data_IF_442627413509
#
_entry.id   IF_442627413509
#
_cell.length_a   1.000
_cell.length_b   1.000
_cell.length_c   1.000
_cell.angle_alpha   90.00
_cell.angle_beta   90.00
_cell.angle_gamma   90.00
#
_symmetry.space_group_name_H-M   'P 1'
#
loop_
_entity.id
_entity.type
_entity.pdbx_description
1 polymer ?
#
# COMPACT_ATOMS: atom_id res chain seq x y z
N UNK A 1 29.10 -22.63 2.33
CA UNK A 1 28.83 -22.46 1.05
C UNK A 1 28.36 -20.71 1.27
N UNK A 2 29.32 -19.89 0.64
CA UNK A 2 29.56 -18.75 0.38
C UNK A 2 28.61 -18.01 -0.49
N UNK A 3 27.44 -17.82 -0.28
CA UNK A 3 26.83 -17.37 -1.71
C UNK A 3 27.22 -15.79 -1.71
N UNK A 4 27.66 -15.79 -3.12
CA UNK A 4 27.97 -13.97 -3.65
C UNK A 4 26.91 -13.28 -4.01
N UNK A 5 26.86 -12.37 -3.51
CA UNK A 5 26.19 -11.53 -3.15
C UNK A 5 25.07 -11.06 -4.96
N UNK A 6 24.12 -11.31 -5.23
CA UNK A 6 23.85 -11.36 -6.69
C UNK A 6 24.02 -9.50 -7.35
N UNK A 7 24.98 -9.70 -8.51
CA UNK A 7 25.60 -8.46 -9.01
C UNK A 7 24.30 -7.65 -9.43
N UNK A 8 24.23 -6.64 -9.06
CA UNK A 8 23.05 -5.62 -9.42
C UNK A 8 23.23 -4.68 -10.42
N UNK A 9 22.71 -5.01 -11.42
CA UNK A 9 22.95 -4.23 -12.57
C UNK A 9 22.49 -2.82 -12.78
N UNK A 10 23.57 -2.00 -12.67
CA UNK A 10 23.37 0.10 -12.40
C UNK A 10 21.84 0.43 -13.39
N UNK A 11 20.79 1.27 -12.61
CA UNK A 11 19.75 1.58 -13.31
C UNK A 11 20.35 3.13 -13.89
N UNK A 12 20.40 2.84 -15.39
CA UNK A 12 20.98 3.66 -16.37
C UNK A 12 19.83 4.90 -16.81
N UNK A 13 18.32 4.06 -16.39
CA UNK A 13 17.53 5.24 -16.96
C UNK A 13 17.08 6.25 -15.52
N UNK A 14 17.13 5.99 -14.20
CA UNK A 14 17.08 6.83 -13.12
C UNK A 14 18.46 8.02 -13.75
N UNK A 15 19.43 6.96 -13.97
CA UNK A 15 20.70 8.34 -14.15
C UNK A 15 20.51 9.23 -14.94
N UNK A 16 20.07 8.96 -16.01
CA UNK A 16 19.59 9.96 -17.48
C UNK A 16 18.48 10.48 -16.80
N UNK A 17 17.73 10.17 -16.21
CA UNK A 17 16.62 11.42 -15.80
C UNK A 17 16.75 11.78 -14.58
N UNK A 18 17.85 12.14 -13.83
CA UNK A 18 18.53 12.75 -13.04
C UNK A 18 19.27 13.99 -13.74
N UNK A 19 20.13 13.29 -14.84
CA UNK A 19 20.93 14.38 -15.38
C UNK A 19 19.92 15.30 -16.44
N UNK A 20 18.60 14.83 -16.83
CA UNK A 20 17.72 15.81 -17.57
C UNK A 20 16.94 16.50 -16.46
N UNK A 21 16.44 16.14 -15.59
CA UNK A 21 15.92 17.31 -13.73
C UNK A 21 16.79 18.33 -13.70
N UNK A 22 18.73 18.03 -13.58
CA UNK A 22 19.51 18.38 -13.16
C UNK A 22 19.44 18.76 -11.30
N UNK A 23 18.99 17.38 -11.16
CA UNK A 23 19.17 16.84 -9.38
C UNK A 23 20.40 16.96 -9.11
N UNK A 24 20.83 17.15 -8.55
CA UNK A 24 21.39 16.58 -7.32
C UNK A 24 21.16 15.37 -6.68
N UNK A 25 21.97 14.47 -5.91
CA UNK A 25 20.98 13.03 -5.08
C UNK A 25 20.77 13.97 -4.13
N UNK A 26 21.69 14.36 -3.07
CA UNK A 26 20.45 15.28 -2.24
C UNK A 26 19.95 15.78 -2.34
N UNK A 27 19.66 16.62 -3.31
CA UNK A 27 18.40 17.53 -4.00
C UNK A 27 17.18 16.72 -4.15
N UNK A 28 17.39 15.10 -5.09
CA UNK A 28 16.35 14.44 -4.84
C UNK A 28 16.13 13.94 -3.66
N UNK A 29 16.29 13.39 -3.36
CA UNK A 29 16.33 12.62 -1.63
C UNK A 29 15.44 13.55 -0.69
N UNK A 30 15.80 14.70 -0.61
CA UNK A 30 15.02 15.93 0.17
C UNK A 30 13.71 16.32 -0.69
N UNK A 31 13.65 16.14 -1.87
CA UNK A 31 12.18 16.35 -2.55
C UNK A 31 11.59 14.97 -2.68
N UNK A 32 11.96 13.89 -2.86
CA UNK A 32 11.43 12.67 -2.52
C UNK A 32 10.50 12.72 -0.56
N UNK A 33 11.59 13.63 0.14
CA UNK A 33 10.76 13.34 1.54
C UNK A 33 10.05 13.90 1.67
N UNK A 34 9.96 15.48 1.10
CA UNK A 34 8.67 16.28 0.88
C UNK A 34 7.83 15.64 0.88
N UNK A 35 7.61 15.26 -0.07
CA UNK A 35 6.67 14.37 -1.13
C UNK A 35 6.63 13.39 -0.09
N UNK A 36 6.98 12.60 1.02
CA UNK A 36 6.97 11.68 1.38
C UNK A 36 5.94 12.14 2.76
N UNK A 37 6.47 13.53 2.95
CA UNK A 37 5.15 14.34 3.98
C UNK A 37 4.02 14.67 4.00
N UNK A 38 4.16 14.76 2.41
CA UNK A 38 2.69 15.81 1.90
C UNK A 38 1.47 14.44 1.82
N UNK A 39 2.53 12.98 1.92
CA UNK A 39 1.05 11.77 1.94
C UNK A 39 1.46 11.01 3.11
N UNK A 40 1.56 11.87 4.07
CA UNK A 40 2.05 11.27 5.59
C UNK A 40 3.07 10.18 6.07
N UNK A 41 4.25 10.28 5.29
CA UNK A 41 4.92 9.31 5.48
C UNK A 41 6.37 10.22 5.98
N UNK A 42 6.69 9.42 7.16
CA UNK A 42 8.10 9.65 8.04
C UNK A 42 9.24 9.49 6.53
N UNK A 43 9.75 9.70 5.90
CA UNK A 43 10.62 9.06 5.02
C UNK A 43 11.89 9.92 5.21
N UNK A 44 13.12 9.20 5.31
CA UNK A 44 14.58 9.92 5.66
C UNK A 44 15.52 9.26 4.29
N UNK A 45 15.55 9.88 3.50
CA UNK A 45 16.96 9.57 2.56
C UNK A 45 17.31 10.81 2.41
N UNK A 46 18.82 10.20 1.48
CA UNK A 46 20.00 10.45 1.45
C UNK A 46 20.62 10.74 0.29
N UNK A 47 21.59 11.27 0.31
CA UNK A 47 22.05 11.53 -1.36
C UNK A 47 23.06 9.66 -1.53
N UNK A 48 23.03 8.85 0.02
CA UNK A 48 23.51 7.74 -0.55
C UNK A 48 23.10 6.62 -0.54
N UNK A 49 21.17 6.73 -0.27
CA UNK A 49 19.51 6.23 -0.71
C UNK A 49 19.68 6.19 -2.62
N UNK A 50 20.01 7.39 -2.95
CA UNK A 50 19.41 7.64 -4.07
C UNK A 50 21.05 6.99 -5.11
N UNK A 51 22.11 6.75 -4.50
CA UNK A 51 23.71 6.06 -5.44
C UNK A 51 23.17 4.76 -4.99
N UNK A 52 22.38 4.14 -3.85
CA UNK A 52 21.83 2.82 -3.89
C UNK A 52 20.93 2.39 -4.65
N UNK A 53 19.98 3.09 -5.40
CA UNK A 53 19.55 2.99 -6.41
C UNK A 53 19.54 3.28 -8.04
N UNK A 54 20.82 3.87 -7.93
CA UNK A 54 21.40 3.89 -9.25
C UNK A 54 22.35 2.73 -9.59
N UNK A 55 22.71 1.86 -8.08
CA UNK A 55 23.56 0.42 -8.60
C UNK A 55 22.53 -0.34 -8.24
N UNK A 56 21.78 -0.05 -8.55
CA UNK A 56 20.26 -1.08 -8.75
C UNK A 56 19.62 -1.95 -7.60
N UNK A 57 19.65 -1.03 -6.56
CA UNK A 57 18.72 -1.20 -5.17
C UNK A 57 17.38 -0.81 -5.76
N UNK A 58 16.43 -1.82 -5.45
CA UNK A 58 15.20 -1.04 -5.55
C UNK A 58 14.44 -0.47 -4.00
N UNK A 59 14.26 0.94 -4.19
CA UNK A 59 13.59 1.08 -3.55
C UNK A 59 12.00 0.43 -2.78
N UNK A 60 11.54 0.71 -1.83
CA UNK A 60 10.93 -0.24 -0.73
C UNK A 60 9.39 0.63 -0.93
N UNK A 61 8.26 0.14 -0.73
CA UNK A 61 6.86 0.41 -0.53
C UNK A 61 6.44 1.81 -1.41
N UNK A 62 5.95 2.48 -1.70
CA UNK A 62 5.14 3.65 -1.92
C UNK A 62 6.55 4.78 -3.08
N UNK A 63 7.52 4.31 -2.11
CA UNK A 63 8.85 5.07 -2.29
C UNK A 63 8.92 5.19 -4.35
N UNK A 64 8.78 4.31 -4.99
CA UNK A 64 9.17 4.49 -6.47
C UNK A 64 7.94 5.08 -7.03
N UNK A 65 7.06 5.01 -6.49
CA UNK A 65 6.23 5.97 -6.90
C UNK A 65 5.97 7.33 -6.86
N UNK A 66 6.64 7.29 -5.35
CA UNK A 66 7.12 9.26 -4.97
C UNK A 66 8.11 9.93 -5.29
N UNK A 67 8.96 8.62 -6.19
CA UNK A 67 10.14 9.47 -7.05
C UNK A 67 9.53 9.49 -8.62
N UNK A 68 8.98 8.31 -8.69
CA UNK A 68 8.20 9.16 -10.22
C UNK A 68 7.96 10.24 -10.34
N UNK A 69 6.99 10.73 -9.50
CA UNK A 69 6.15 11.74 -9.33
C UNK A 69 6.84 13.22 -9.21
N UNK A 70 8.40 13.13 -8.21
CA UNK A 70 8.75 14.21 -8.43
C UNK A 70 9.79 14.61 -9.37
N UNK A 71 10.05 13.57 -10.68
CA UNK A 71 10.58 13.55 -11.99
C UNK A 71 9.07 14.10 -12.42
N UNK A 72 7.99 13.86 -12.46
CA UNK A 72 6.70 14.29 -13.16
C UNK A 72 6.67 15.67 -13.16
N UNK A 73 6.50 15.87 -11.43
CA UNK A 73 6.76 17.26 -11.24
C UNK A 73 7.51 18.45 -11.75
N UNK A 74 9.02 18.03 -12.26
CA UNK A 74 10.06 18.58 -12.37
C UNK A 74 10.14 18.97 -13.80
N UNK A 75 9.91 17.77 -15.01
CA UNK A 75 9.81 17.26 -15.80
C UNK A 75 8.57 17.80 -16.72
N UNK A 76 7.37 17.80 -16.15
CA UNK A 76 6.11 18.41 -17.26
C UNK A 76 5.96 17.32 -17.80
N UNK A 77 5.61 15.82 -17.76
CA UNK A 77 5.58 14.62 -18.48
C UNK A 77 5.60 13.86 -17.34
N UNK A 78 4.27 12.89 -17.73
CA UNK A 78 3.88 12.01 -16.75
C UNK A 78 4.63 10.73 -16.98
N UNK A 79 5.38 10.55 -15.73
CA UNK A 79 6.44 9.39 -15.60
C UNK A 79 5.71 8.54 -14.33
N UNK A 80 6.10 6.67 -14.85
CA UNK A 80 6.13 5.47 -13.66
C UNK A 80 7.45 5.40 -13.00
N UNK A 81 7.36 4.67 -12.14
CA UNK A 81 8.39 3.87 -11.59
C UNK A 81 9.16 3.18 -12.61
N UNK A 82 8.51 2.52 -13.52
CA UNK A 82 9.05 1.80 -14.20
C UNK A 82 9.60 2.64 -15.50
N UNK A 83 9.55 3.68 -15.67
CA UNK A 83 9.60 4.79 -16.77
C UNK A 83 11.60 5.07 -15.62
N UNK A 84 11.63 5.24 -15.05
CA UNK A 84 12.51 5.26 -14.07
C UNK A 84 13.53 3.92 -14.04
N UNK A 85 12.87 2.78 -14.43
CA UNK A 85 13.73 1.28 -14.33
C UNK A 85 13.52 1.34 -12.51
N UNK A 86 12.67 1.90 -12.34
CA UNK A 86 11.94 1.03 -10.86
C UNK A 86 11.08 0.03 -10.80
N UNK A 87 10.92 -0.96 -9.90
CA UNK A 87 9.98 -1.78 -9.64
C UNK A 87 8.66 -0.95 -9.28
N UNK A 88 7.64 -1.36 -9.78
CA UNK A 88 6.74 -0.92 -8.94
C UNK A 88 5.86 -1.70 -8.34
N UNK A 89 5.72 -1.13 -7.16
CA UNK A 89 4.76 -1.62 -6.15
C UNK A 89 3.24 -1.61 -6.78
N UNK A 90 2.52 -2.98 -7.01
CA UNK A 90 1.33 -3.14 -7.31
C UNK A 90 0.65 -2.60 -6.58
N UNK A 91 -0.47 -1.21 -6.66
CA UNK A 91 -1.18 -1.25 -5.22
C UNK A 91 -2.01 -2.82 -4.63
N UNK A 92 -1.42 -3.18 -3.85
CA UNK A 92 -2.05 -4.03 -3.03
C UNK A 92 -3.57 -3.63 -2.66
N UNK A 93 -4.28 -4.46 -3.52
CA UNK A 93 -6.21 -4.54 -2.73
C UNK A 93 -6.56 -5.32 -2.46
N UNK A 94 -5.51 -6.29 -1.76
CA UNK A 94 -5.72 -7.47 -1.07
C UNK A 94 -5.82 -7.45 0.28
N UNK A 95 -7.80 -7.16 0.80
CA UNK A 95 -7.90 -6.49 1.99
C UNK A 95 -8.26 -5.67 2.30
N UNK A 96 -8.34 -4.49 1.00
CA UNK A 96 -8.91 -3.55 0.53
C UNK A 96 -10.42 -3.36 -0.34
N UNK A 97 -10.88 -4.70 -0.32
CA UNK A 97 -12.44 -5.22 -0.71
C UNK A 97 -13.47 -4.92 0.14
N UNK A 98 -14.32 -4.19 -0.62
CA UNK A 98 -15.59 -4.20 0.08
C UNK A 98 -16.23 -5.51 0.08
N UNK A 99 -16.82 -6.48 0.90
CA UNK A 99 -17.37 -7.34 1.31
C UNK A 99 -19.19 -7.44 0.43
N UNK A 100 -19.62 -7.60 -0.44
CA UNK A 100 -21.14 -7.48 -0.20
C UNK A 100 -21.80 -8.67 0.63
N UNK A 101 -21.17 -9.47 1.41
CA UNK A 101 -22.01 -10.26 2.11
C UNK A 101 -21.16 -10.11 3.27
N UNK A 102 -21.63 -10.89 4.89
CA UNK A 102 -21.06 -11.11 6.04
C UNK A 102 -19.86 -12.21 5.50
N UNK A 103 -20.83 -13.52 4.61
CA UNK A 103 -19.63 -14.58 4.67
C UNK A 103 -18.74 -14.27 3.71
N UNK A 104 -18.15 -13.44 2.86
CA UNK A 104 -17.41 -13.06 2.20
C UNK A 104 -16.58 -11.98 3.04
N UNK A 105 -16.82 -11.26 3.99
CA UNK A 105 -15.71 -10.15 4.94
C UNK A 105 -15.54 -11.63 5.32
N UNK A 106 -16.25 -12.90 6.18
CA UNK A 106 -14.99 -13.63 7.08
C UNK A 106 -14.39 -14.56 5.93
N UNK A 107 -14.41 -14.16 4.33
CA UNK A 107 -13.76 -15.33 3.81
C UNK A 107 -12.57 -14.48 3.53
N UNK A 108 -12.10 -12.80 3.19
CA UNK A 108 -11.49 -12.17 3.57
C UNK A 108 -10.24 -11.97 4.27
N UNK A 109 -11.29 -11.73 5.76
CA UNK A 109 -10.38 -11.57 6.76
C UNK A 109 -9.55 -13.22 7.12
N UNK A 110 -10.22 -14.51 6.84
CA UNK A 110 -9.53 -15.15 7.14
C UNK A 110 -8.38 -15.99 6.11
N UNK A 111 -8.23 -15.25 4.86
CA UNK A 111 -7.74 -15.29 3.74
C UNK A 111 -6.47 -14.42 4.39
N UNK A 112 -6.33 -13.41 5.08
CA UNK A 112 -5.59 -11.75 5.04
C UNK A 112 -4.95 -12.64 6.79
N UNK A 113 -5.55 -13.00 7.53
CA UNK A 113 -5.45 -14.29 8.80
C UNK A 113 -4.15 -15.23 8.54
N UNK A 114 -4.46 -16.15 7.32
CA UNK A 114 -3.76 -17.46 6.81
C UNK A 114 -2.18 -16.60 6.48
N UNK A 115 -2.34 -15.29 5.57
CA UNK A 115 -1.29 -15.32 4.73
C UNK A 115 -0.26 -14.10 5.86
N UNK A 116 -0.76 -13.39 7.05
CA UNK A 116 -0.58 -12.92 8.25
C UNK A 116 0.32 -13.92 8.97
N UNK A 117 -0.14 -14.93 9.00
CA UNK A 117 0.72 -16.36 10.08
C UNK A 117 1.79 -16.99 9.02
N UNK A 118 2.23 -16.36 8.17
CA UNK A 118 3.38 -16.95 7.17
C UNK A 118 4.21 -16.32 7.51
N UNK A 119 5.44 -16.60 6.89
CA UNK A 119 6.44 -15.49 6.70
C UNK A 119 6.44 -13.96 6.08
N UNK A 120 7.10 -13.00 7.41
CA UNK A 120 6.44 -11.90 7.22
C UNK A 120 7.53 -10.69 5.92
N UNK A 121 8.11 -11.72 4.90
CA UNK A 121 8.74 -11.55 4.25
C UNK A 121 7.82 -10.45 2.91
N UNK A 122 7.02 -10.82 2.64
CA UNK A 122 5.82 -10.81 1.80
C UNK A 122 4.98 -9.29 2.17
N UNK A 123 4.26 -9.46 3.29
CA UNK A 123 3.58 -8.06 3.72
C UNK A 123 4.69 -6.50 3.93
N UNK A 124 6.08 -6.49 4.55
CA UNK A 124 6.66 -5.06 4.19
C UNK A 124 6.79 -4.92 2.70
N UNK A 125 6.45 -5.43 1.71
CA UNK A 125 5.71 -4.59 0.65
C UNK A 125 5.08 -4.31 -0.23
N UNK A 126 3.99 -4.12 1.02
CA UNK A 126 2.89 -3.79 0.79
C UNK A 126 2.73 -2.86 1.06
N UNK A 127 2.26 -1.64 0.30
CA UNK A 127 2.31 0.07 0.22
C UNK A 127 1.02 0.52 0.30
N UNK A 128 0.11 0.95 1.30
CA UNK A 128 -0.72 1.55 1.05
C UNK A 128 -0.85 2.95 0.88
N UNK A 129 -1.90 2.74 -0.08
CA UNK A 129 -1.86 4.23 -1.02
C UNK A 129 -3.77 4.77 -1.16
N UNK A 130 -3.72 6.18 -1.19
CA UNK A 130 -5.21 6.48 -0.70
C UNK A 130 -5.75 6.16 -1.84
N UNK A 131 -5.27 6.04 -3.15
CA UNK A 131 -6.02 5.71 -4.47
C UNK A 131 -7.02 3.93 -4.01
N UNK A 132 -5.74 3.44 -3.13
CA UNK A 132 -6.39 1.86 -2.86
C UNK A 132 -8.22 1.86 -2.25
N UNK A 133 -8.12 3.06 -1.56
CA UNK A 133 -9.61 3.24 -0.77
C UNK A 133 -10.71 3.71 -2.14
N UNK A 134 -10.76 3.87 -3.35
CA UNK A 134 -11.42 4.80 -4.48
C UNK A 134 -12.52 3.76 -4.14
N UNK A 135 -12.04 2.36 -4.92
CA UNK A 135 -13.18 1.29 -5.46
C UNK A 135 -13.58 1.23 -3.63
N UNK A 136 -13.64 0.24 -2.97
CA UNK A 136 -14.53 0.29 -1.75
C UNK A 136 -15.23 1.26 -0.91
N UNK A 137 -14.67 2.37 -0.83
CA UNK A 137 -15.43 3.44 -0.37
C UNK A 137 -16.48 3.88 -1.30
N UNK A 138 -16.37 3.72 -2.58
CA UNK A 138 -17.41 3.66 -3.63
C UNK A 138 -18.44 2.38 -3.52
N UNK A 139 -17.77 1.42 -3.40
CA UNK A 139 -18.31 0.46 -3.39
C UNK A 139 -19.43 -0.13 -1.73
N UNK A 140 -18.65 0.90 -1.28
CA UNK A 140 -19.52 0.89 0.37
C UNK A 140 -20.70 1.84 -0.15
N UNK A 141 -20.57 3.09 -0.63
CA UNK A 141 -21.95 3.62 -1.05
C UNK A 141 -22.99 3.52 -1.79
N UNK A 142 -22.51 2.50 -2.77
CA UNK A 142 -23.41 1.99 -3.41
C UNK A 142 -24.07 0.80 -3.02
N UNK A 143 -23.52 0.34 -2.47
CA UNK A 143 -23.61 -1.09 -1.96
C UNK A 143 -25.33 -1.22 -1.38
N UNK A 144 -25.87 -2.66 -1.55
CA UNK A 144 -26.92 -2.75 -0.78
C UNK A 144 -27.02 -2.84 0.82
N UNK A 145 -27.46 -2.35 1.30
CA UNK A 145 -27.80 -2.31 2.67
C UNK A 145 -28.26 -3.46 3.68
N UNK A 146 -27.39 -4.30 4.27
CA UNK A 146 -27.49 -5.30 4.61
C UNK A 146 -29.10 -5.25 5.29
N UNK A 147 -30.12 -6.19 5.42
CA UNK A 147 -31.39 -6.43 5.45
C UNK A 147 -31.49 -6.63 7.17
N UNK A 148 -30.48 -7.16 7.29
CA UNK A 148 -30.43 -7.40 8.87
C UNK A 148 -28.71 -7.57 9.49
N UNK A 149 -28.64 -6.63 10.28
CA UNK A 149 -27.68 -6.97 11.34
C UNK A 149 -28.13 -7.13 12.71
N UNK A 150 -28.30 -8.31 12.63
CA UNK A 150 -28.65 -9.16 14.05
C UNK A 150 -27.66 -9.34 15.17
N UNK A 151 -27.25 -9.01 16.76
CA UNK A 151 -26.72 -9.09 17.26
C UNK A 151 -27.46 -10.20 17.83
N UNK A 152 -27.63 -11.31 17.70
CA UNK A 152 -28.66 -12.29 18.36
C UNK A 152 -28.23 -12.36 20.01
N UNK A 153 -28.33 -11.31 20.63
CA UNK A 153 -27.72 -11.16 22.06
C UNK A 153 -28.93 -11.21 23.15
N UNK A 154 -30.51 -10.66 22.57
CA UNK A 154 -31.44 -10.11 23.43
C UNK A 154 -33.02 -10.88 23.42
N UNK A 155 -32.88 -12.24 23.13
CA UNK A 155 -34.20 -12.89 23.27
C UNK A 155 -34.35 -14.30 24.05
N UNK A 156 -33.42 -14.45 24.91
CA UNK A 156 -33.37 -15.46 25.84
C UNK A 156 -33.78 -14.88 27.12
N UNK A 157 -34.32 -14.14 27.67
CA UNK A 157 -34.65 -13.51 28.60
C UNK A 157 -35.98 -12.59 28.78
N UNK A 158 -36.96 -12.76 28.68
CA UNK A 158 -38.41 -12.63 29.60
C UNK A 158 -39.73 -13.23 28.56
N UNK A 159 -40.07 -14.47 29.12
CA UNK A 159 -41.23 -15.09 29.24
C UNK A 159 -41.60 -15.31 30.35
N UNK A 160 -41.64 -15.56 31.69
CA UNK A 160 -43.04 -14.56 32.24
C UNK A 160 -43.40 -15.47 33.06
N UNK A 161 -43.17 -15.62 34.29
CA UNK A 161 -44.27 -15.89 35.44
C UNK A 161 -44.94 -15.22 36.06
N UNK A 162 -46.39 -15.53 36.18
CA UNK A 162 -47.37 -15.03 36.83
C UNK A 162 -47.80 -15.97 37.21
N UNK A 163 -48.99 -15.72 38.32
CA UNK A 163 -49.60 -17.45 39.05
C UNK A 163 -51.18 -17.13 38.67
N UNK A 164 -51.87 -18.59 39.52
CA UNK A 164 -53.18 -18.88 38.80
C UNK A 164 -54.62 -18.03 39.32
N UNK A 165 -55.73 -18.67 39.86
CA UNK A 165 -56.04 -20.05 40.21
C UNK A 165 -57.71 -19.54 39.26
N UNK A 166 -58.59 -20.42 39.57
CA UNK A 166 -59.26 -20.26 41.35
C UNK A 166 -59.44 -22.46 41.93
#
# INVERSE_FOLDING_TARGET
>A
MSERPPQRTPNRRLASLIAEAGFSHAGLARRVDQLGLEHGLDLRYDKTSVTRWLRGQQPRGTTPALIAEVFTRRLGRRLSAQDLGLDACAPVYAGLEFAATPAEAVDIVSGLWRKDSGTHVELRKIAFTPAGLVVPSRDWLIGRADEWVARDGAAARRTGGEAGPP
#
